data_IF_960614111853
#
_entry.id   IF_960614111853
#
_cell.length_a   1.000
_cell.length_b   1.000
_cell.length_c   1.000
_cell.angle_alpha   90.00
_cell.angle_beta   90.00
_cell.angle_gamma   90.00
#
_symmetry.space_group_name_H-M   'P 1'
#
loop_
_entity.id
_entity.type
_entity.pdbx_description
1 polymer ?
#
# COMPACT_ATOMS: atom_id res chain seq x y z
N UNK A 1 -15.79 3.98 -21.03
CA UNK A 1 -14.99 5.08 -20.86
C UNK A 1 -15.25 5.75 -19.53
N UNK A 2 -14.01 5.97 -18.98
CA UNK A 2 -14.12 6.45 -17.30
C UNK A 2 -15.46 8.12 -17.89
N UNK A 3 -15.86 8.16 -16.86
CA UNK A 3 -16.46 9.75 -16.58
C UNK A 3 -15.99 11.03 -15.99
N UNK A 4 -16.28 11.96 -16.13
CA UNK A 4 -15.54 12.91 -15.28
C UNK A 4 -16.48 12.37 -13.85
N UNK A 5 -15.66 12.95 -13.26
CA UNK A 5 -16.36 13.26 -11.98
C UNK A 5 -16.55 14.64 -11.36
N UNK A 6 -17.89 14.89 -10.92
CA UNK A 6 -18.46 15.72 -10.12
C UNK A 6 -18.54 16.36 -9.22
N UNK A 7 -18.34 15.54 -8.30
CA UNK A 7 -18.29 15.57 -6.74
C UNK A 7 -17.06 15.36 -6.04
N UNK A 8 -16.50 14.37 -6.71
CA UNK A 8 -15.19 13.67 -5.83
C UNK A 8 -14.01 13.97 -6.71
N UNK A 9 -12.69 14.49 -5.56
CA UNK A 9 -11.32 15.01 -6.37
C UNK A 9 -10.87 13.78 -6.92
N UNK A 10 -9.82 13.76 -7.89
CA UNK A 10 -9.16 12.60 -7.87
C UNK A 10 -8.43 11.71 -7.24
N UNK A 11 -8.60 10.36 -6.91
CA UNK A 11 -8.15 10.16 -5.93
C UNK A 11 -6.51 10.11 -6.61
N UNK A 12 -5.33 9.90 -4.61
CA UNK A 12 -4.20 9.20 -5.44
C UNK A 12 -3.83 8.12 -5.92
N UNK A 13 -3.28 8.47 -7.35
CA UNK A 13 -2.45 7.62 -7.92
C UNK A 13 -1.16 6.47 -7.35
N UNK A 14 -1.57 5.52 -8.27
CA UNK A 14 -0.23 4.26 -8.18
C UNK A 14 1.02 4.68 -7.84
N UNK A 15 2.02 6.04 -8.20
CA UNK A 15 3.37 6.20 -7.93
C UNK A 15 3.34 7.15 -6.30
N UNK A 16 1.85 7.61 -5.90
CA UNK A 16 1.67 7.95 -4.50
C UNK A 16 1.51 6.92 -3.95
N UNK A 17 0.74 5.77 -4.24
CA UNK A 17 1.09 4.72 -3.48
C UNK A 17 2.57 4.04 -3.24
N UNK A 18 3.28 4.03 -4.29
CA UNK A 18 4.57 3.43 -4.17
C UNK A 18 5.43 4.47 -3.68
N UNK A 19 5.45 5.32 -3.42
CA UNK A 19 6.36 6.23 -2.68
C UNK A 19 5.71 6.30 -1.59
N UNK A 20 4.78 5.60 -1.32
CA UNK A 20 4.34 5.87 0.26
C UNK A 20 4.39 4.77 1.31
N UNK A 21 4.73 3.33 0.40
CA UNK A 21 4.95 2.21 0.88
C UNK A 21 6.81 2.27 1.10
N UNK A 22 7.23 2.89 0.13
CA UNK A 22 8.45 3.21 0.12
C UNK A 22 9.23 4.25 1.30
N UNK A 23 8.18 5.63 1.89
CA UNK A 23 8.63 5.99 2.83
C UNK A 23 9.36 5.61 4.08
N UNK A 24 8.81 4.69 5.08
CA UNK A 24 9.87 4.02 5.92
C UNK A 24 11.13 3.62 5.89
N UNK A 25 11.04 3.19 4.61
CA UNK A 25 12.68 2.43 4.00
C UNK A 25 13.82 3.20 4.05
N UNK A 26 15.27 2.94 4.50
CA UNK A 26 16.23 3.60 4.07
C UNK A 26 16.46 3.68 2.76
N UNK A 27 15.96 4.28 2.06
CA UNK A 27 16.02 4.06 0.39
C UNK A 27 15.60 5.70 -0.23
N UNK A 28 17.09 5.51 -1.16
CA UNK A 28 16.64 6.99 -2.19
C UNK A 28 15.63 6.73 -3.50
N UNK A 29 14.84 7.57 -3.34
CA UNK A 29 13.51 7.47 -4.21
C UNK A 29 13.36 8.35 -5.25
N UNK A 30 13.54 8.15 -6.64
CA UNK A 30 13.30 9.32 -7.89
C UNK A 30 12.53 8.94 -9.00
N UNK A 31 11.30 9.85 -8.38
CA UNK A 31 10.58 10.35 -9.28
C UNK A 31 10.81 10.44 -10.50
N UNK A 32 10.38 9.75 -11.68
CA UNK A 32 10.65 9.80 -13.16
C UNK A 32 9.55 10.55 -13.24
N UNK A 33 9.42 11.95 -13.49
CA UNK A 33 8.73 13.47 -13.64
C UNK A 33 9.35 14.81 -13.81
N UNK A 34 8.79 15.56 -14.23
CA UNK A 34 8.75 16.81 -14.53
C UNK A 34 8.31 17.88 -13.46
N UNK A 35 8.74 17.08 -12.31
CA UNK A 35 8.52 18.18 -10.90
C UNK A 35 7.00 18.05 -10.82
N UNK A 36 5.92 17.81 -11.47
CA UNK A 36 4.55 17.92 -10.96
C UNK A 36 3.75 16.65 -9.93
N UNK A 37 4.08 15.36 -10.32
CA UNK A 37 3.81 14.51 -10.13
C UNK A 37 4.66 14.25 -8.20
N UNK A 38 5.98 14.48 -8.36
CA UNK A 38 6.83 14.96 -7.25
C UNK A 38 6.06 15.98 -5.93
N UNK A 39 5.66 16.53 -6.72
CA UNK A 39 5.14 18.30 -5.88
C UNK A 39 3.69 17.50 -5.35
N UNK A 40 2.65 16.72 -5.99
CA UNK A 40 1.38 16.25 -5.89
C UNK A 40 1.71 15.40 -4.62
N UNK A 41 2.50 14.39 -4.54
CA UNK A 41 3.06 13.96 -3.66
C UNK A 41 3.51 14.49 -2.87
N UNK A 42 3.94 15.12 -2.27
CA UNK A 42 5.02 15.65 -1.34
C UNK A 42 3.97 17.09 -0.99
N UNK A 43 3.30 17.72 -1.31
CA UNK A 43 2.06 18.87 -0.84
C UNK A 43 1.03 18.39 -0.59
N UNK A 44 0.81 17.24 -0.88
CA UNK A 44 -0.80 16.98 -0.74
C UNK A 44 -1.23 15.18 -0.17
N UNK A 45 -0.43 14.28 -0.96
CA UNK A 45 -0.64 12.98 -0.65
C UNK A 45 -0.22 12.11 0.37
N UNK A 46 1.10 12.85 1.02
CA UNK A 46 1.90 11.95 1.85
C UNK A 46 2.04 13.41 3.31
N UNK A 47 1.26 13.12 4.34
CA UNK A 47 0.96 13.93 5.44
C UNK A 47 1.81 13.77 6.32
N UNK A 48 3.56 12.28 6.41
CA UNK A 48 4.45 12.09 6.62
C UNK A 48 5.58 13.27 6.15
N UNK A 49 5.45 13.99 5.24
CA UNK A 49 6.61 14.40 4.89
C UNK A 49 6.42 16.40 5.68
N UNK A 50 5.09 16.67 6.30
CA UNK A 50 5.12 17.71 7.09
C UNK A 50 6.39 17.92 8.06
N UNK A 51 6.44 16.50 8.76
CA UNK A 51 7.06 16.54 9.69
C UNK A 51 8.82 15.59 9.43
N UNK A 52 8.68 15.30 8.63
CA UNK A 52 9.62 13.73 8.13
C UNK A 52 10.09 14.07 6.71
N UNK A 53 11.52 14.70 6.24
CA UNK A 53 12.14 14.70 5.46
C UNK A 53 12.81 13.25 4.56
N UNK A 54 12.26 12.80 3.79
CA UNK A 54 13.17 11.48 3.07
C UNK A 54 13.80 12.21 1.84
N UNK A 55 14.64 11.28 1.38
CA UNK A 55 15.73 11.25 0.23
C UNK A 55 14.73 10.96 -1.03
N UNK A 56 13.76 11.99 -1.19
CA UNK A 56 13.05 11.79 -2.30
C UNK A 56 12.80 13.30 -3.14
N UNK A 57 13.41 12.65 -4.54
CA UNK A 57 13.58 13.52 -5.73
C UNK A 57 13.10 13.50 -7.24
N UNK A 58 12.46 14.83 -7.51
CA UNK A 58 12.34 14.59 -9.04
C UNK A 58 13.34 14.18 -10.21
N UNK A 59 13.25 13.62 -11.07
CA UNK A 59 13.93 13.45 -11.97
C UNK A 59 14.20 14.65 -12.79
N UNK A 60 13.09 15.14 -12.78
CA UNK A 60 12.79 16.80 -13.75
C UNK A 60 13.46 16.59 -15.40
N UNK A 61 12.64 15.47 -15.64
CA UNK A 61 13.02 15.33 -16.79
C UNK A 61 12.29 16.33 -17.65
N UNK A 62 13.22 16.98 -18.87
CA UNK A 62 12.96 18.03 -20.09
C UNK A 62 12.54 17.65 -21.07
N UNK A 63 11.82 18.27 -21.56
CA UNK A 63 10.82 17.68 -22.90
C UNK A 63 12.01 16.92 -23.93
N UNK A 64 13.20 17.16 -24.22
CA UNK A 64 14.42 16.80 -24.66
C UNK A 64 15.00 15.23 -24.53
N UNK A 65 14.67 15.01 -23.17
CA UNK A 65 15.28 13.71 -22.31
C UNK A 65 13.90 12.45 -22.71
N UNK A 66 12.94 13.26 -22.20
CA UNK A 66 11.55 12.36 -22.77
C UNK A 66 11.73 11.99 -24.08
N UNK A 67 11.94 13.09 -25.39
CA UNK A 67 11.50 12.30 -26.86
C UNK A 67 12.74 11.90 -27.47
N UNK A 68 13.84 11.82 -27.05
CA UNK A 68 15.13 11.23 -27.20
C UNK A 68 15.31 9.91 -26.60
N UNK A 69 14.81 10.01 -25.84
CA UNK A 69 14.96 8.75 -24.47
C UNK A 69 16.33 8.29 -24.43
N UNK A 70 16.84 9.45 -23.54
CA UNK A 70 18.16 10.19 -23.26
C UNK A 70 17.89 9.95 -21.74
N UNK A 71 18.10 8.20 -21.11
CA UNK A 71 17.91 8.21 -19.73
C UNK A 71 19.91 8.31 -18.94
N UNK A 72 20.49 8.31 -19.85
CA UNK A 72 21.96 8.69 -19.40
C UNK A 72 21.69 10.10 -18.12
N UNK A 73 21.63 10.79 -18.28
CA UNK A 73 21.20 12.27 -17.89
C UNK A 73 21.01 12.02 -16.34
N UNK A 74 19.46 10.85 -16.36
CA UNK A 74 18.67 10.36 -15.25
C UNK A 74 20.05 9.31 -14.11
N UNK A 75 20.33 8.63 -15.05
CA UNK A 75 21.33 7.20 -14.45
C UNK A 75 22.34 8.23 -13.65
N UNK A 76 22.89 9.57 -14.45
CA UNK A 76 24.40 10.11 -13.52
C UNK A 76 23.84 10.85 -12.30
N UNK A 77 22.92 11.57 -12.81
CA UNK A 77 22.39 11.76 -11.01
C UNK A 77 21.80 11.32 -10.11
N UNK A 78 21.31 10.10 -10.70
CA UNK A 78 21.11 9.01 -9.47
C UNK A 78 22.22 8.67 -8.28
N UNK A 79 23.30 8.54 -9.73
CA UNK A 79 24.42 8.32 -9.27
C UNK A 79 25.14 8.63 -8.15
N UNK A 80 24.92 9.94 -8.60
CA UNK A 80 25.74 11.51 -7.59
C UNK A 80 24.84 11.66 -6.78
N UNK A 81 23.56 11.52 -6.63
CA UNK A 81 22.60 11.69 -5.26
C UNK A 81 23.36 10.07 -4.70
N UNK A 82 23.36 9.15 -5.06
CA UNK A 82 23.88 7.76 -4.22
C UNK A 82 24.99 8.05 -3.48
N UNK A 83 26.09 8.60 -3.88
CA UNK A 83 27.55 9.11 -3.60
C UNK A 83 27.00 9.79 -2.17
N UNK A 84 26.19 11.17 -2.25
CA UNK A 84 26.24 12.14 -1.21
C UNK A 84 25.56 11.25 0.28
N UNK A 85 24.46 10.81 -0.27
CA UNK A 85 23.54 10.22 0.21
C UNK A 85 23.78 8.97 0.92
N UNK A 86 24.49 7.98 0.33
CA UNK A 86 24.90 6.58 1.08
C UNK A 86 23.62 5.33 1.46
N UNK A 87 22.93 5.51 0.47
CA UNK A 87 21.29 4.95 0.41
C UNK A 87 21.60 3.57 0.74
N UNK A 88 20.79 2.58 1.71
CA UNK A 88 20.86 0.99 1.52
C UNK A 88 20.07 0.59 0.58
N UNK A 89 19.24 1.37 -0.60
CA UNK A 89 18.18 0.93 -0.98
C UNK A 89 18.46 1.96 -2.33
N UNK A 90 18.40 1.88 -3.61
CA UNK A 90 17.69 2.76 -4.64
C UNK A 90 15.84 2.68 -5.41
N UNK A 91 14.92 3.12 -5.25
CA UNK A 91 13.78 3.09 -5.77
C UNK A 91 13.78 4.51 -7.14
N UNK A 92 13.40 4.02 -8.46
CA UNK A 92 13.13 4.81 -9.75
C UNK A 92 11.76 4.60 -9.67
N UNK A 93 10.85 5.37 -9.29
CA UNK A 93 9.39 5.31 -9.66
C UNK A 93 8.82 5.57 -11.01
N UNK A 94 7.71 4.76 -11.66
CA UNK A 94 7.67 5.79 -12.69
C UNK A 94 6.17 6.77 -12.44
N UNK A 95 5.76 6.95 -13.80
CA UNK A 95 4.62 8.49 -13.42
C UNK A 95 3.83 8.03 -14.99
N UNK A 96 3.17 8.97 -15.36
CA UNK A 96 2.48 9.29 -16.78
C UNK A 96 3.34 9.55 -17.50
N UNK A 97 4.31 10.15 -17.58
CA UNK A 97 5.56 10.81 -18.64
C UNK A 97 6.31 9.77 -18.86
N UNK A 98 7.16 8.95 -18.30
CA UNK A 98 8.13 7.32 -18.43
C UNK A 98 6.80 6.05 -19.25
N UNK A 99 5.60 5.92 -18.68
CA UNK A 99 4.45 4.90 -18.87
C UNK A 99 3.95 5.77 -20.75
N UNK A 100 4.14 6.85 -20.97
CA UNK A 100 3.75 7.39 -22.35
C UNK A 100 4.83 7.36 -23.35
N UNK A 101 6.01 7.14 -22.85
CA UNK A 101 6.82 7.45 -23.04
C UNK A 101 7.71 6.54 -23.59
N UNK A 102 7.37 5.49 -23.27
CA UNK A 102 7.88 3.94 -23.05
C UNK A 102 9.47 3.55 -22.47
N UNK A 103 9.60 4.60 -21.83
CA UNK A 103 10.82 4.71 -20.79
C UNK A 103 11.27 3.46 -19.71
N UNK A 104 11.96 2.63 -19.68
CA UNK A 104 12.60 1.44 -19.04
C UNK A 104 12.66 1.62 -18.23
N UNK A 105 11.80 2.34 -17.12
CA UNK A 105 12.33 2.22 -15.80
C UNK A 105 12.93 0.95 -14.61
N UNK A 106 12.44 -0.07 -15.23
CA UNK A 106 13.03 -1.41 -14.39
C UNK A 106 14.75 -1.29 -15.14
N UNK A 107 15.12 -1.43 -16.27
CA UNK A 107 15.93 -0.77 -17.13
C UNK A 107 17.00 0.00 -16.59
N UNK A 108 16.78 1.03 -16.28
CA UNK A 108 17.39 2.21 -15.32
C UNK A 108 17.62 2.00 -14.07
N UNK A 109 16.84 0.94 -13.51
CA UNK A 109 17.12 0.86 -11.95
C UNK A 109 18.46 -0.76 -12.18
N UNK A 110 18.13 -1.42 -12.93
CA UNK A 110 19.07 -1.99 -13.26
C UNK A 110 21.06 -1.41 -13.57
N UNK A 111 20.41 -0.81 -14.42
CA UNK A 111 21.88 0.42 -14.87
C UNK A 111 22.43 0.75 -13.51
N UNK A 112 21.65 1.79 -12.75
CA UNK A 112 22.03 2.05 -11.46
C UNK A 112 22.67 1.42 -10.47
N UNK A 113 21.92 0.19 -10.54
CA UNK A 113 22.46 -1.00 -9.44
C UNK A 113 24.02 -1.63 -9.69
N UNK A 114 24.23 -1.82 -11.52
CA UNK A 114 25.43 -2.28 -12.08
C UNK A 114 26.83 -1.34 -11.66
N UNK A 115 25.96 0.12 -11.62
CA UNK A 115 26.88 1.65 -11.56
C UNK A 115 27.66 1.64 -9.63
N UNK A 116 26.44 2.00 -9.28
CA UNK A 116 26.55 2.11 -7.69
C UNK A 116 27.01 0.78 -6.69
N UNK A 117 26.58 -0.40 -7.04
CA UNK A 117 26.68 -1.70 -6.27
C UNK A 117 25.57 -1.38 -5.21
N UNK A 118 24.40 -0.71 -5.25
CA UNK A 118 23.98 -0.58 -4.04
C UNK A 118 22.34 -1.34 -4.78
N UNK A 119 21.80 -1.73 -4.07
CA UNK A 119 20.38 -2.49 -4.78
C UNK A 119 19.42 -1.36 -5.15
N UNK A 120 19.45 -1.82 -6.01
CA UNK A 120 17.84 -0.68 -6.90
C UNK A 120 16.46 -1.22 -7.08
N UNK A 121 15.57 -0.87 -7.31
CA UNK A 121 14.43 -1.44 -8.04
C UNK A 121 13.90 -0.07 -8.97
N UNK A 122 13.26 -0.95 -10.11
CA UNK A 122 12.22 0.02 -10.57
C UNK A 122 10.96 -0.21 -10.35
N UNK A 123 9.97 0.56 -10.22
CA UNK A 123 8.70 0.70 -9.88
C UNK A 123 7.72 1.21 -11.30
N UNK A 124 7.23 0.34 -11.91
CA UNK A 124 6.53 0.69 -12.88
C UNK A 124 5.28 1.32 -12.73
N UNK A 125 4.97 2.21 -12.27
CA UNK A 125 3.89 2.94 -12.13
C UNK A 125 3.52 3.64 -13.34
N UNK A 126 2.13 3.84 -13.77
CA UNK A 126 1.57 4.37 -14.40
C UNK A 126 0.50 6.07 -14.38
N UNK A 127 0.37 6.16 -12.95
CA UNK A 127 -0.20 7.38 -12.70
C UNK A 127 -1.72 7.29 -13.15
N UNK A 128 -1.78 5.96 -13.90
CA UNK A 128 -3.04 5.77 -14.26
C UNK A 128 -4.47 4.71 -13.72
N UNK A 129 -3.37 4.52 -12.78
CA UNK A 129 -4.14 3.29 -11.74
C UNK A 129 -3.98 3.58 -9.96
N UNK A 130 -4.66 3.08 -8.97
CA UNK A 130 -5.13 3.29 -7.80
C UNK A 130 -4.11 3.42 -6.81
N UNK A 131 -3.62 3.96 -5.69
CA UNK A 131 -2.83 4.22 -4.96
C UNK A 131 -2.39 2.76 -4.30
N UNK A 132 -3.48 2.18 -3.98
CA UNK A 132 -3.15 0.48 -3.09
C UNK A 132 -1.91 -0.39 -4.33
N UNK A 133 -2.47 -0.48 -5.86
CA UNK A 133 -1.78 -1.03 -6.48
C UNK A 133 -0.58 -0.54 -6.83
N UNK A 134 0.47 0.53 -6.81
CA UNK A 134 1.33 0.99 -6.63
C UNK A 134 1.94 0.51 -5.64
N UNK A 135 1.43 0.86 -4.21
CA UNK A 135 2.17 0.31 -2.90
C UNK A 135 2.18 -1.45 -2.56
N UNK A 136 1.43 -1.99 -2.99
CA UNK A 136 1.31 -3.29 -3.50
C UNK A 136 2.49 -4.16 -4.26
N UNK A 137 2.61 -2.90 -5.54
CA UNK A 137 3.73 -3.59 -6.28
C UNK A 137 4.81 -3.27 -5.43
N UNK A 138 5.11 -2.50 -4.54
CA UNK A 138 6.32 -2.08 -4.24
C UNK A 138 6.58 -2.73 -3.01
N UNK A 139 5.74 -3.20 -2.56
CA UNK A 139 6.09 -4.35 -1.09
C UNK A 139 5.95 -5.86 -1.88
N UNK A 140 6.03 -6.54 -3.04
CA UNK A 140 5.97 -7.63 -3.84
C UNK A 140 7.50 -7.13 -4.25
N UNK A 141 7.63 -6.27 -4.69
CA UNK A 141 9.22 -5.99 -5.18
C UNK A 141 9.81 -6.30 -3.92
N UNK A 142 9.57 -5.49 -3.06
CA UNK A 142 10.79 -5.83 -1.61
C UNK A 142 10.80 -6.88 -1.15
N UNK A 143 9.62 -8.00 -1.32
CA UNK A 143 9.57 -8.98 -0.77
C UNK A 143 10.33 -10.08 -1.34
N UNK A 144 10.14 -9.93 -2.66
CA UNK A 144 10.72 -10.35 -3.79
C UNK A 144 12.41 -10.75 -3.64
N UNK A 145 12.51 -8.73 -3.46
CA UNK A 145 14.19 -8.98 -3.77
C UNK A 145 15.18 -9.05 -2.17
N UNK A 146 14.33 -9.13 -1.48
CA UNK A 146 15.03 -8.59 -0.17
C UNK A 146 14.81 -10.18 0.76
N UNK A 147 13.20 -10.51 0.72
CA UNK A 147 13.11 -11.82 1.99
C UNK A 147 13.62 -12.93 1.94
N UNK A 148 14.53 -13.36 2.92
CA UNK A 148 14.84 -14.61 3.45
C UNK A 148 16.59 -14.47 2.79
N UNK A 149 16.86 -14.07 2.41
CA UNK A 149 18.54 -14.08 1.61
C UNK A 149 18.80 -12.63 2.11
N UNK A 150 20.40 -12.62 2.22
CA UNK A 150 21.22 -11.44 2.83
C UNK A 150 21.00 -10.37 1.49
N UNK A 151 21.43 -9.11 1.88
CA UNK A 151 21.30 -8.05 0.69
C UNK A 151 22.25 -7.89 -0.35
N UNK A 152 22.13 -8.74 -1.22
CA UNK A 152 23.56 -9.11 -1.90
C UNK A 152 23.75 -10.33 -3.02
N UNK A 153 22.70 -10.95 -2.76
CA UNK A 153 22.95 -12.49 -2.97
C UNK A 153 21.74 -12.89 -4.69
N UNK A 154 20.99 -12.12 -4.89
CA UNK A 154 19.64 -12.73 -5.97
C UNK A 154 20.03 -12.50 -6.88
N UNK A 155 19.86 -13.06 -8.00
CA UNK A 155 20.21 -12.67 -9.74
C UNK A 155 18.83 -11.99 -10.04
N UNK A 156 18.84 -11.22 -10.53
CA UNK A 156 18.09 -10.25 -11.21
C UNK A 156 16.85 -10.66 -11.86
N UNK A 157 15.67 -10.97 -11.96
CA UNK A 157 14.48 -11.58 -12.07
C UNK A 157 13.61 -9.89 -13.12
N UNK A 158 13.25 -10.25 -13.96
CA UNK A 158 12.64 -9.40 -15.15
C UNK A 158 11.29 -9.85 -14.93
N UNK A 159 10.38 -9.16 -14.20
CA UNK A 159 8.90 -9.23 -14.06
C UNK A 159 7.98 -8.78 -14.99
N UNK A 160 7.91 -9.57 -15.76
CA UNK A 160 6.85 -9.56 -17.00
C UNK A 160 5.75 -9.47 -15.72
N UNK A 161 4.08 -8.96 -16.09
CA UNK A 161 2.75 -8.39 -16.40
C UNK A 161 2.20 -9.78 -15.10
N UNK A 162 2.88 -11.07 -14.89
CA UNK A 162 2.05 -12.38 -14.62
C UNK A 162 2.01 -12.12 -13.07
N UNK A 163 2.73 -11.48 -12.49
CA UNK A 163 2.03 -11.30 -10.69
C UNK A 163 1.38 -10.34 -10.18
N UNK A 164 0.63 -10.04 -11.19
CA UNK A 164 -0.60 -9.33 -10.50
C UNK A 164 -2.04 -10.34 -10.70
N UNK A 165 -1.82 -10.66 -11.96
CA UNK A 165 -3.14 -11.76 -12.38
C UNK A 165 -3.76 -12.99 -11.53
N UNK A 166 -3.13 -12.71 -10.42
CA UNK A 166 -3.20 -14.58 -9.71
C UNK A 166 -4.44 -14.73 -9.61
N UNK A 167 -4.65 -15.42 -10.46
CA UNK A 167 -6.10 -16.16 -10.53
C UNK A 167 -5.61 -17.35 -11.77
N UNK A 168 -4.61 -18.27 -11.30
CA UNK A 168 -4.42 -19.41 -12.14
C UNK A 168 -3.93 -20.50 -11.49
N UNK A 169 -4.77 -21.68 -11.19
CA UNK A 169 -4.18 -22.97 -10.05
C UNK A 169 -2.96 -23.52 -10.70
N UNK A 170 -2.33 -23.87 -9.64
CA UNK A 170 -0.94 -24.16 -9.95
C UNK A 170 -0.90 -25.62 -9.32
N UNK A 171 -0.82 -26.55 -9.39
CA UNK A 171 -0.82 -28.10 -8.91
C UNK A 171 0.96 -28.30 -8.09
N UNK A 172 0.71 -29.07 -7.10
CA UNK A 172 2.15 -28.88 -6.13
C UNK A 172 3.33 -29.80 -6.85
N UNK A 173 4.47 -29.26 -6.82
CA UNK A 173 5.27 -30.12 -7.47
C UNK A 173 6.64 -30.16 -6.24
N UNK A 174 7.02 -31.02 -5.43
CA UNK A 174 7.74 -32.40 -5.08
C UNK A 174 8.80 -31.29 -3.94
N UNK A 175 9.34 -31.85 -2.99
CA UNK A 175 10.25 -31.66 -2.26
C UNK A 175 11.60 -31.87 -2.49
N UNK A 176 12.82 -31.22 -2.31
CA UNK A 176 14.34 -31.60 -2.14
C UNK A 176 14.61 -31.61 -0.87
N UNK A 177 15.62 -32.09 -0.17
CA UNK A 177 16.05 -32.53 0.62
C UNK A 177 17.39 -31.92 1.00
N UNK A 178 17.73 -31.21 2.37
CA UNK A 178 18.68 -31.24 3.50
C UNK A 178 20.24 -30.13 2.88
N UNK A 179 20.41 -29.63 3.65
CA UNK A 179 21.68 -29.07 4.02
C UNK A 179 21.49 -28.21 4.94
N UNK A 180 22.34 -28.54 6.23
CA UNK A 180 22.34 -27.70 7.36
C UNK A 180 24.00 -27.22 7.50
N UNK A 181 24.04 -25.63 7.81
CA UNK A 181 24.94 -25.15 8.16
C UNK A 181 24.76 -24.50 9.36
N UNK A 182 25.45 -24.38 10.41
CA UNK A 182 25.44 -23.59 11.42
C UNK A 182 25.93 -22.58 11.56
N UNK A 183 25.95 -21.32 11.58
CA UNK A 183 27.02 -19.87 12.35
C UNK A 183 26.53 -18.53 12.96
N UNK A 184 27.24 -19.14 14.12
CA UNK A 184 26.85 -17.69 14.41
C UNK A 184 25.77 -17.09 15.56
N UNK A 185 25.98 -16.93 17.02
CA UNK A 185 24.69 -16.63 17.81
C UNK A 185 24.69 -15.15 17.72
N UNK A 186 23.84 -14.94 17.32
CA UNK A 186 22.42 -13.72 17.85
C UNK A 186 21.45 -14.35 18.66
N UNK A 187 22.03 -14.14 20.07
CA UNK A 187 20.74 -13.85 20.71
C UNK A 187 19.29 -14.00 20.39
N UNK A 188 17.95 -14.75 20.12
CA UNK A 188 17.39 -14.92 19.88
C UNK A 188 16.39 -13.73 20.54
N UNK A 189 15.72 -12.91 20.30
CA UNK A 189 14.96 -12.33 20.77
C UNK A 189 13.69 -13.16 21.17
N UNK A 190 13.86 -13.26 22.46
CA UNK A 190 12.87 -13.78 23.29
C UNK A 190 11.10 -14.40 22.54
N UNK A 191 10.80 -13.12 22.13
CA UNK A 191 9.77 -12.86 21.13
C UNK A 191 9.33 -13.59 19.93
N UNK A 192 8.41 -14.09 18.99
CA UNK A 192 7.62 -14.36 18.16
C UNK A 192 7.46 -13.11 17.17
N UNK A 193 8.22 -13.42 16.13
CA UNK A 193 8.31 -12.14 15.47
C UNK A 193 6.66 -12.40 14.11
N UNK A 194 6.12 -10.82 13.46
CA UNK A 194 5.21 -10.95 12.96
C UNK A 194 5.42 -9.81 12.01
N UNK A 195 4.96 -9.46 10.52
CA UNK A 195 5.04 -8.81 10.03
C UNK A 195 3.66 -8.09 9.72
N UNK A 196 3.95 -6.35 9.41
CA UNK A 196 2.63 -5.64 9.55
C UNK A 196 2.62 -5.23 8.02
N UNK A 197 1.96 -6.08 7.07
CA UNK A 197 1.83 -5.20 5.90
C UNK A 197 0.65 -4.69 5.11
N UNK A 198 0.81 -3.70 4.31
CA UNK A 198 0.12 -2.58 3.36
C UNK A 198 -0.56 -1.09 4.55
N UNK A 199 0.04 -1.22 5.79
CA UNK A 199 -0.37 -0.10 6.25
C UNK A 199 0.64 1.46 5.81
N UNK A 200 -0.32 2.23 5.42
CA UNK A 200 0.39 3.07 4.77
C UNK A 200 -0.32 5.03 4.67
N UNK A 201 -0.21 6.29 5.03
CA UNK A 201 -0.83 6.98 5.52
C UNK A 201 -2.16 7.31 4.70
N UNK A 202 -2.15 6.65 3.32
CA UNK A 202 -3.69 7.05 2.27
C UNK A 202 -4.38 6.02 3.05
N UNK A 203 -5.20 5.21 3.60
CA UNK A 203 -5.50 3.97 4.51
C UNK A 203 -5.46 4.81 5.91
N UNK A 204 -4.18 5.02 6.71
CA UNK A 204 -4.74 5.79 8.29
C UNK A 204 -4.59 6.74 8.53
N UNK A 205 -4.59 7.96 7.49
CA UNK A 205 -4.98 8.72 8.15
C UNK A 205 -2.89 9.51 8.72
N UNK A 206 -2.87 9.42 9.33
CA UNK A 206 -1.57 10.03 10.36
C UNK A 206 -0.88 9.09 10.99
N UNK A 207 0.78 9.33 11.16
CA UNK A 207 1.50 9.17 11.62
C UNK A 207 1.41 8.49 12.81
N UNK A 208 0.62 9.39 13.85
CA UNK A 208 0.14 8.47 15.20
C UNK A 208 -0.80 7.03 14.73
N UNK A 209 -1.56 7.22 14.05
CA UNK A 209 -2.42 5.87 13.41
C UNK A 209 -1.20 5.01 13.49
N UNK A 210 -0.85 5.13 12.36
CA UNK A 210 0.56 4.14 12.18
C UNK A 210 1.48 3.48 13.44
N UNK A 211 1.97 4.36 14.47
CA UNK A 211 2.50 4.56 15.31
C UNK A 211 1.80 3.30 16.27
N UNK A 212 0.46 3.72 16.85
CA UNK A 212 -0.57 3.11 17.59
C UNK A 212 -0.71 1.69 16.99
N UNK A 213 -1.06 1.11 15.52
CA UNK A 213 -1.07 -0.08 14.91
C UNK A 213 0.22 -1.22 15.14
N UNK A 214 1.19 -0.46 15.54
CA UNK A 214 2.59 -1.03 15.63
C UNK A 214 2.18 -1.60 16.99
N UNK A 215 2.18 -0.68 18.07
CA UNK A 215 1.84 -0.74 19.11
C UNK A 215 0.96 -1.76 19.72
N UNK A 216 -0.05 -1.79 18.90
CA UNK A 216 -0.82 -2.64 19.45
C UNK A 216 -0.87 -4.27 18.86
N UNK A 217 0.11 -4.17 18.13
CA UNK A 217 0.58 -5.26 17.72
C UNK A 217 1.38 -5.53 18.73
N UNK A 218 2.35 -5.05 19.15
CA UNK A 218 3.75 -5.42 20.10
C UNK A 218 2.97 -5.70 21.43
N UNK A 219 1.35 -4.99 21.71
CA UNK A 219 0.56 -5.67 23.07
C UNK A 219 0.29 -7.10 22.79
N UNK A 220 0.41 -7.54 22.01
CA UNK A 220 -0.13 -9.11 22.14
C UNK A 220 1.26 -9.85 22.14
N UNK A 221 2.43 -9.61 22.78
CA UNK A 221 3.60 -10.15 23.22
C UNK A 221 4.54 -11.04 21.70
N UNK A 222 4.45 -9.51 20.80
CA UNK A 222 5.14 -9.91 19.28
C UNK A 222 6.08 -8.73 19.33
N UNK A 223 7.64 -9.13 18.37
CA UNK A 223 8.05 -8.59 17.84
C UNK A 223 7.89 -8.48 16.41
N UNK A 224 8.30 -7.15 15.86
CA UNK A 224 8.12 -6.66 14.46
C UNK A 224 9.43 -7.44 13.55
N UNK A 225 9.41 -8.14 12.41
CA UNK A 225 10.15 -8.37 12.01
C UNK A 225 10.03 -7.65 10.73
N UNK A 226 8.96 -6.99 9.61
CA UNK A 226 9.12 -5.97 8.41
C UNK A 226 7.37 -5.26 8.98
N UNK A 227 7.55 -3.88 8.75
CA UNK A 227 6.50 -3.07 9.15
C UNK A 227 6.35 -1.89 7.89
N UNK A 228 5.49 -1.83 7.76
CA UNK A 228 5.32 -0.86 6.84
C UNK A 228 4.69 0.53 7.55
N UNK A 229 4.35 0.49 8.79
CA UNK A 229 3.81 1.36 9.27
C UNK A 229 5.13 2.42 9.66
N UNK A 230 6.06 1.86 10.07
CA UNK A 230 7.30 2.59 10.77
C UNK A 230 8.33 2.62 9.67
N UNK A 231 9.55 2.86 10.47
CA UNK A 231 10.87 2.88 9.58
C UNK A 231 11.11 1.57 9.88
N UNK A 232 12.00 1.09 8.18
CA UNK A 232 12.31 -0.59 7.83
C UNK A 232 13.61 0.15 7.06
N UNK A 233 14.30 -1.07 6.70
CA UNK A 233 15.73 -1.25 5.91
C UNK A 233 15.26 -2.59 5.35
N UNK A 234 16.37 -3.13 4.61
CA UNK A 234 16.59 -4.20 3.37
C UNK A 234 16.38 -5.31 4.76
N UNK A 235 17.17 -5.09 5.91
CA UNK A 235 17.22 -6.63 6.42
C UNK A 235 16.15 -6.90 7.58
N UNK A 236 15.25 -6.01 7.48
CA UNK A 236 13.87 -5.91 8.12
C UNK A 236 13.30 -6.64 7.02
N UNK A 237 13.10 -6.83 5.86
CA UNK A 237 12.65 -7.40 4.82
C UNK A 237 12.65 -9.02 4.48
N UNK A 238 14.37 -9.21 4.90
CA UNK A 238 14.80 -9.88 4.66
C UNK A 238 14.75 -11.03 5.74
N UNK A 239 14.83 -10.68 7.29
CA UNK A 239 13.64 -11.14 8.39
C UNK A 239 12.31 -11.89 7.90
N UNK A 240 11.31 -10.96 7.12
CA UNK A 240 9.98 -11.00 6.94
C UNK A 240 9.46 -12.60 6.52
N UNK A 241 10.48 -13.61 6.43
CA UNK A 241 10.79 -14.85 5.46
C UNK A 241 11.21 -15.62 6.76
N UNK A 242 11.12 -15.47 7.97
CA UNK A 242 11.22 -15.68 9.37
C UNK A 242 9.94 -15.38 10.46
N UNK A 243 9.11 -14.87 10.47
CA UNK A 243 7.91 -14.26 10.97
C UNK A 243 6.97 -15.80 10.97
N UNK A 244 6.78 -15.47 12.18
CA UNK A 244 5.51 -16.47 12.64
C UNK A 244 4.31 -16.37 11.61
N UNK A 245 3.92 -14.67 11.12
CA UNK A 245 2.79 -14.68 10.40
C UNK A 245 2.99 -13.32 10.07
N UNK A 246 2.29 -12.97 8.99
CA UNK A 246 2.17 -11.89 8.33
C UNK A 246 0.64 -11.36 8.47
N UNK A 247 0.42 -9.73 9.10
CA UNK A 247 -0.87 -9.32 9.38
C UNK A 247 -0.77 -8.27 8.14
N UNK A 248 -2.00 -8.45 7.38
CA UNK A 248 -2.52 -7.40 6.61
C UNK A 248 -3.16 -6.63 6.65
N UNK A 249 -3.05 -5.18 6.81
CA UNK A 249 -3.97 -4.52 7.20
C UNK A 249 -4.53 -3.16 6.10
N UNK A 250 -4.28 -3.49 5.35
CA UNK A 250 -4.97 -3.28 3.78
C UNK A 250 -4.75 -3.81 2.71
N UNK A 251 -5.46 -3.75 1.68
CA UNK A 251 -5.38 -4.24 0.30
C UNK A 251 -4.24 -4.48 -0.68
N UNK A 252 -3.33 -2.94 0.11
CA UNK A 252 -1.91 -3.31 -0.31
C UNK A 252 -0.80 -3.92 -0.14
N UNK A 253 -0.88 -4.43 1.16
CA UNK A 253 -0.39 -5.70 1.61
C UNK A 253 -0.83 -7.71 1.01
N UNK A 254 -2.18 -7.69 0.69
CA UNK A 254 -1.99 -8.95 0.65
C UNK A 254 -1.45 -9.52 -0.50
N UNK A 255 -1.06 -8.84 -1.62
CA UNK A 255 0.06 -9.99 -2.69
C UNK A 255 1.34 -9.79 -2.06
N UNK A 256 2.20 -9.23 -1.45
CA UNK A 256 3.12 -9.53 -0.53
C UNK A 256 3.01 -10.32 0.89
N UNK A 257 1.81 -10.55 1.18
CA UNK A 257 1.88 -11.52 1.94
C UNK A 257 1.46 -12.49 1.27
N UNK A 258 0.59 -13.03 0.34
CA UNK A 258 0.97 -14.34 -0.22
C UNK A 258 2.31 -14.84 -0.82
N UNK A 259 2.67 -13.40 -1.49
CA UNK A 259 4.12 -13.98 -1.75
C UNK A 259 5.11 -15.00 -0.24
N UNK A 260 4.98 -14.27 0.45
CA UNK A 260 5.57 -14.61 1.71
C UNK A 260 5.43 -15.99 2.23
N UNK A 261 4.10 -16.27 1.87
CA UNK A 261 3.30 -17.44 2.45
C UNK A 261 3.92 -18.62 1.47
N UNK A 262 3.36 -18.16 -0.19
CA UNK A 262 3.79 -19.44 -1.12
C UNK A 262 5.39 -19.61 -0.96
N UNK A 263 6.59 -18.34 -0.90
CA UNK A 263 7.57 -18.52 -0.79
C UNK A 263 8.08 -19.06 0.14
N UNK A 264 7.99 -18.90 1.63
CA UNK A 264 8.52 -18.86 2.57
C UNK A 264 7.51 -20.00 3.58
N UNK A 265 6.15 -20.28 3.42
CA UNK A 265 5.03 -20.60 4.30
C UNK A 265 4.94 -19.87 5.27
N UNK A 266 5.13 -18.47 5.18
CA UNK A 266 4.95 -17.23 6.28
C UNK A 266 3.10 -17.19 6.38
N UNK A 267 1.94 -18.05 7.38
CA UNK A 267 1.06 -17.25 7.01
C UNK A 267 0.39 -16.40 7.06
N UNK A 268 -0.41 -15.72 6.66
CA UNK A 268 -1.27 -14.76 6.39
C UNK A 268 -2.32 -14.14 7.63
N UNK A 269 -2.48 -13.33 7.79
CA UNK A 269 -4.13 -12.90 8.79
C UNK A 269 -4.12 -11.50 8.60
N UNK A 270 -5.51 -11.52 7.82
CA UNK A 270 -6.30 -10.38 7.07
C UNK A 270 -6.88 -9.42 8.35
N UNK A 271 -6.60 -8.24 8.56
CA UNK A 271 -7.51 -7.77 8.99
C UNK A 271 -6.88 -6.75 10.10
N UNK A 272 -7.33 -6.01 10.36
CA UNK A 272 -6.62 -4.18 11.11
C UNK A 272 -7.08 -5.04 12.48
N UNK A 273 -6.26 -5.14 13.40
CA UNK A 273 -6.18 -5.29 14.93
C UNK A 273 -7.08 -4.33 15.31
N UNK A 274 -8.11 -4.89 16.17
CA UNK A 274 -9.64 -3.96 16.99
C UNK A 274 -8.88 -2.96 17.56
N UNK A 275 -8.07 -2.60 18.23
CA UNK A 275 -7.67 -1.90 19.14
C UNK A 275 -6.87 -1.26 18.44
N UNK A 276 -6.61 -0.54 16.73
CA UNK A 276 -5.58 0.22 16.02
C UNK A 276 -7.14 0.48 14.84
N UNK A 277 -8.19 -0.26 14.57
CA UNK A 277 -9.21 -0.03 13.84
C UNK A 277 -9.74 1.85 14.12
N UNK A 278 -10.21 2.50 12.39
CA UNK A 278 -9.91 4.05 12.68
C UNK A 278 -11.88 4.08 13.41
N UNK A 279 -12.23 3.27 13.46
CA UNK A 279 -13.37 3.60 14.41
C UNK A 279 -13.96 2.07 15.31
N UNK A 280 -14.42 2.74 16.70
CA UNK A 280 -14.99 1.37 17.41
C UNK A 280 -16.43 1.31 17.21
N UNK A 281 -16.54 -0.02 17.82
CA UNK A 281 -18.50 0.01 17.59
C UNK A 281 -19.23 0.94 18.55
N UNK A 282 -18.53 1.57 19.55
CA UNK A 282 -19.61 2.88 20.01
C UNK A 282 -19.45 3.60 19.21
N UNK A 283 -18.79 4.26 18.17
CA UNK A 283 -18.77 5.14 17.71
C UNK A 283 -20.01 5.50 16.61
N UNK A 284 -20.52 4.04 16.57
CA UNK A 284 -22.10 3.86 16.03
C UNK A 284 -23.17 4.00 16.32
N UNK A 285 -23.18 3.95 18.09
CA UNK A 285 -23.87 4.35 19.16
C UNK A 285 -24.70 5.08 18.63
N UNK A 286 -26.04 5.22 17.90
CA UNK A 286 -27.24 6.17 17.59
C UNK A 286 -27.09 6.27 16.38
N UNK A 287 -26.45 6.35 16.02
CA UNK A 287 -26.05 6.24 14.59
C UNK A 287 -27.15 5.05 13.39
N UNK A 288 -27.51 3.80 14.30
CA UNK A 288 -27.49 2.66 13.35
C UNK A 288 -28.64 2.34 13.62
N UNK A 289 -29.93 2.48 14.11
CA UNK A 289 -30.99 2.58 14.75
C UNK A 289 -32.20 1.26 13.63
N UNK A 290 -31.26 0.58 13.66
CA UNK A 290 -31.79 -1.07 12.42
C UNK A 290 -32.05 -0.76 11.23
N UNK A 291 -31.18 0.51 10.66
CA UNK A 291 -30.88 0.66 9.11
C UNK A 291 -29.81 -0.16 8.37
N UNK A 292 -29.41 -0.20 7.49
CA UNK A 292 -28.23 -0.67 6.73
C UNK A 292 -27.38 0.27 6.68
N UNK A 293 -26.42 -0.43 7.19
CA UNK A 293 -24.94 0.91 6.36
C UNK A 293 -23.86 0.16 6.31
N UNK A 294 -23.81 1.21 5.18
CA UNK A 294 -22.84 1.08 3.77
C UNK A 294 -21.15 1.19 4.58
N UNK A 295 -20.12 1.05 4.80
CA UNK A 295 -19.09 1.35 5.00
C UNK A 295 -17.78 1.48 3.54
N UNK A 296 -17.54 2.51 3.73
CA UNK A 296 -16.65 3.28 2.07
C UNK A 296 -15.51 3.56 2.24
N UNK A 297 -14.69 2.04 2.48
CA UNK A 297 -13.11 2.29 2.80
C UNK A 297 -12.31 1.04 1.72
N UNK A 298 -10.87 1.48 2.33
CA UNK A 298 -9.93 -0.05 1.67
C UNK A 298 -11.22 -1.31 2.72
N UNK A 299 -10.94 -2.26 1.38
CA UNK A 299 -11.79 -3.46 1.68
C UNK A 299 -11.03 -3.81 2.99
N UNK A 300 -9.79 -3.89 3.44
CA UNK A 300 -9.42 -4.76 4.44
C UNK A 300 -10.07 -3.97 5.71
N UNK A 301 -9.73 -3.06 6.09
CA UNK A 301 -10.03 -1.75 7.11
C UNK A 301 -11.75 -2.20 7.24
N UNK A 302 -12.73 -1.70 6.11
CA UNK A 302 -13.79 -1.83 6.28
C UNK A 302 -14.33 -3.22 6.39
N UNK A 303 -13.83 -4.61 5.78
CA UNK A 303 -14.27 -5.86 6.31
C UNK A 303 -13.98 -5.63 7.79
N UNK A 304 -12.79 -5.53 8.17
CA UNK A 304 -12.32 -5.53 9.76
C UNK A 304 -13.35 -4.72 11.05
N UNK A 305 -13.73 -3.56 10.47
CA UNK A 305 -14.77 -3.01 11.00
C UNK A 305 -16.15 -3.50 11.16
N UNK A 306 -16.68 -4.11 9.76
CA UNK A 306 -17.88 -4.94 9.80
C UNK A 306 -17.73 -6.04 10.70
N UNK A 307 -16.29 -7.04 10.99
CA UNK A 307 -16.79 -8.02 11.73
C UNK A 307 -16.70 -7.19 13.17
N UNK A 308 -16.06 -6.37 14.18
CA UNK A 308 -16.06 -5.80 14.76
C UNK A 308 -17.81 -5.42 15.38
N UNK A 309 -18.42 -4.70 14.35
CA UNK A 309 -19.39 -4.45 14.40
C UNK A 309 -20.80 -5.30 15.20
N UNK A 310 -20.34 -6.52 13.80
CA UNK A 310 -21.51 -8.05 14.35
C UNK A 310 -20.63 -8.24 15.51
N UNK A 311 -19.24 -8.47 15.93
CA UNK A 311 -18.90 -9.02 17.34
C UNK A 311 -19.39 -8.54 18.82
N UNK A 312 -19.90 -7.08 18.30
CA UNK A 312 -20.46 -5.74 19.05
C UNK A 312 -21.92 -6.15 18.92
N UNK A 313 -22.50 -6.96 18.62
CA UNK A 313 -23.92 -7.70 18.40
C UNK A 313 -25.04 -6.87 17.18
N UNK A 314 -24.12 -6.35 16.25
CA UNK A 314 -24.68 -5.28 15.22
C UNK A 314 -26.04 -6.23 14.45
N UNK A 315 -26.75 -5.98 14.37
CA UNK A 315 -27.91 -6.80 13.63
C UNK A 315 -28.60 -6.39 12.31
N UNK A 316 -27.75 -5.31 12.22
CA UNK A 316 -28.80 -4.62 10.61
C UNK A 316 -27.22 -4.96 9.75
N UNK A 317 -28.13 -5.21 8.31
CA UNK A 317 -27.41 -5.49 7.08
C UNK A 317 -26.48 -4.70 7.02
N UNK A 318 -25.42 -5.23 6.86
CA UNK A 318 -23.75 -4.59 6.93
C UNK A 318 -22.69 -4.67 5.42
N UNK A 319 -23.28 -3.53 4.42
CA UNK A 319 -22.79 -3.81 3.55
C UNK A 319 -21.11 -2.97 3.38
N UNK A 320 -19.72 -3.59 2.22
CA UNK A 320 -18.75 -2.93 2.21
C UNK A 320 -18.52 -2.54 1.04
N UNK A 321 -18.08 -1.35 0.38
CA UNK A 321 -17.83 -0.68 -0.97
C UNK A 321 -16.49 -0.04 -1.04
N UNK A 322 -15.89 -0.29 -1.82
CA UNK A 322 -14.70 0.37 -2.31
C UNK A 322 -14.53 0.91 -3.84
N UNK A 323 -13.73 2.13 -3.47
CA UNK A 323 -13.58 2.94 -5.30
C UNK A 323 -11.60 2.01 -4.85
N UNK A 324 -11.63 1.54 -4.75
CA UNK A 324 -10.12 0.81 -4.58
C UNK A 324 -10.06 -1.14 -4.88
N UNK A 325 -9.36 -1.75 -5.10
CA UNK A 325 -9.29 -2.77 -5.33
C UNK A 325 -9.79 -3.66 -4.74
N UNK A 326 -10.92 -4.85 -4.84
CA UNK A 326 -11.85 -5.50 -3.95
C UNK A 326 -10.99 -7.27 -4.36
N UNK A 327 -10.68 -7.78 -2.96
CA UNK A 327 -10.55 -9.34 -3.59
C UNK A 327 -11.33 -10.11 -3.24
N UNK A 328 -11.73 -10.94 -4.04
CA UNK A 328 -13.06 -12.12 -4.22
C UNK A 328 -12.96 -12.78 -3.03
N UNK A 329 -12.26 -12.69 -2.60
CA UNK A 329 -12.15 -14.09 -1.03
C UNK A 329 -12.73 -13.10 0.15
N UNK A 330 -12.86 -11.82 0.02
CA UNK A 330 -12.72 -11.05 1.06
C UNK A 330 -14.15 -10.55 0.86
N UNK A 331 -15.18 -11.03 -0.46
CA UNK A 331 -16.30 -10.43 -1.21
C UNK A 331 -17.55 -10.96 -0.31
N UNK A 332 -18.29 -10.33 0.49
CA UNK A 332 -19.89 -10.99 0.75
C UNK A 332 -20.81 -10.73 -0.27
N UNK A 333 -22.28 -11.05 -0.06
CA UNK A 333 -22.93 -10.91 -1.20
C UNK A 333 -23.44 -9.49 -1.51
N UNK A 334 -23.30 -8.72 -0.29
CA UNK A 334 -24.10 -7.56 -0.36
C UNK A 334 -22.60 -6.39 -0.95
N UNK A 335 -21.30 -6.88 -1.15
CA UNK A 335 -20.49 -5.96 -1.05
C UNK A 335 -20.66 -5.74 -2.63
N UNK A 336 -19.26 -4.25 -2.53
CA UNK A 336 -19.96 -4.09 -4.44
C UNK A 336 -18.54 -3.29 -4.70
N UNK A 337 -17.86 -3.08 -5.82
CA UNK A 337 -16.68 -2.24 -5.89
C UNK A 337 -17.48 -0.85 -6.25
N UNK A 338 -16.60 -0.25 -6.00
CA UNK A 338 -17.13 1.57 -7.00
C UNK A 338 -16.71 1.95 -7.60
N UNK A 339 -17.43 1.65 -9.45
CA UNK A 339 -16.75 2.02 -10.25
C UNK A 339 -16.67 3.35 -10.83
N UNK A 340 -17.83 4.49 -9.92
CA UNK A 340 -17.61 5.93 -10.56
C UNK A 340 -18.54 6.47 -9.68
N UNK A 341 -18.59 7.57 -9.09
CA UNK A 341 -19.57 8.18 -8.67
C UNK A 341 -20.86 7.79 -8.23
N UNK A 342 -21.56 7.45 -10.18
CA UNK A 342 -22.76 7.01 -10.20
C UNK A 342 -23.46 5.99 -9.40
N UNK A 343 -22.45 4.76 -9.26
CA UNK A 343 -22.29 3.53 -8.52
C UNK A 343 -23.05 4.12 -6.95
N UNK A 344 -22.63 4.89 -6.30
CA UNK A 344 -22.87 5.13 -4.83
C UNK A 344 -24.53 5.98 -5.11
N UNK A 345 -23.99 6.87 -6.20
CA UNK A 345 -25.97 7.81 -6.24
C UNK A 345 -26.86 6.67 -6.56
N UNK A 346 -26.48 5.89 -7.25
CA UNK A 346 -27.76 5.07 -7.76
C UNK A 346 -28.20 4.11 -6.05
N UNK A 347 -27.07 3.43 -5.95
CA UNK A 347 -27.03 3.11 -4.39
C UNK A 347 -27.90 3.85 -3.08
N UNK A 348 -27.84 4.59 -3.33
CA UNK A 348 -28.88 5.85 -2.77
C UNK A 348 -29.87 6.07 -2.67
N UNK A 349 -30.32 6.26 -3.54
CA UNK A 349 -31.46 6.49 -4.99
C UNK A 349 -31.98 4.98 -4.38
N UNK A 350 -32.05 3.55 -4.37
CA UNK A 350 -32.42 2.40 -4.51
C UNK A 350 -32.76 1.90 -2.94
N UNK A 351 -31.76 2.91 -1.81
CA UNK A 351 -31.60 2.19 -0.49
C UNK A 351 -31.93 3.57 0.73
N UNK A 352 -33.14 4.47 0.35
CA UNK A 352 -33.31 5.69 1.28
C UNK A 352 -33.64 5.61 2.63
N UNK A 353 -33.19 4.46 3.19
CA UNK A 353 -32.86 4.08 4.95
C UNK A 353 -31.88 3.82 5.00
N UNK A 354 -30.53 4.18 4.71
CA UNK A 354 -29.35 3.63 4.63
C UNK A 354 -28.81 4.80 5.82
N UNK A 355 -27.59 4.32 6.55
CA UNK A 355 -26.29 5.18 7.10
C UNK A 355 -24.94 4.61 6.62
N UNK A 356 -24.36 5.29 6.16
CA UNK A 356 -22.96 5.03 5.92
C UNK A 356 -21.71 5.55 6.87
N UNK A 357 -20.37 5.15 6.79
CA UNK A 357 -19.11 5.40 7.33
C UNK A 357 -18.15 5.47 6.31
N UNK A 358 -17.51 6.51 5.95
CA UNK A 358 -16.01 6.82 5.12
C UNK A 358 -15.90 7.55 4.94
N UNK A 359 -15.22 8.56 4.16
CA UNK A 359 -14.34 9.22 3.58
C UNK A 359 -15.65 10.91 3.66
N UNK A 360 -15.68 12.46 4.67
CA UNK A 360 -16.16 12.94 4.78
C UNK A 360 -16.52 13.68 3.15
N UNK A 361 -15.73 13.66 2.13
CA UNK A 361 -16.39 13.96 0.90
C UNK A 361 -17.33 13.31 0.28
N UNK A 362 -17.62 11.94 0.96
CA UNK A 362 -18.83 11.49 -0.05
C UNK A 362 -20.21 12.31 0.48
N UNK A 363 -20.11 12.81 1.46
CA UNK A 363 -21.45 13.80 1.82
C UNK A 363 -21.94 14.94 0.38
N UNK A 364 -20.62 15.56 0.01
CA UNK A 364 -20.72 15.85 -1.47
C UNK A 364 -21.77 15.10 -2.53
N UNK A 365 -21.80 14.24 -2.27
CA UNK A 365 -22.53 12.71 -3.21
C UNK A 365 -24.48 13.11 -3.08
N UNK A 366 -25.14 13.44 -4.20
CA UNK A 366 -26.35 13.61 -4.24
C UNK A 366 -27.20 12.12 -2.79
N UNK A 367 -27.88 12.17 -2.17
CA UNK A 367 -28.06 11.53 -1.32
C UNK A 367 -27.54 10.84 -0.36
N UNK A 368 -26.49 11.33 -0.04
CA UNK A 368 -25.04 11.31 1.41
C UNK A 368 -25.61 12.46 2.17
N UNK A 369 -25.59 13.52 1.62
CA UNK A 369 -25.45 14.67 2.80
C UNK A 369 -26.42 14.62 3.52
N UNK A 370 -27.60 14.17 3.96
CA UNK A 370 -28.32 14.20 4.88
C UNK A 370 -28.49 12.55 5.55
N UNK A 371 -28.20 11.96 5.19
CA UNK A 371 -27.75 10.82 5.39
C UNK A 371 -27.07 10.08 6.88
N UNK A 372 -27.57 10.02 7.80
CA UNK A 372 -26.48 9.51 9.02
C UNK A 372 -25.35 9.03 8.60
N UNK A 373 -24.32 9.38 8.99
CA UNK A 373 -23.20 9.02 8.58
C UNK A 373 -22.18 9.03 9.93
N UNK A 374 -20.62 8.53 9.74
CA UNK A 374 -19.90 8.34 10.35
C UNK A 374 -18.70 8.82 9.64
N UNK A 375 -17.78 9.78 10.17
CA UNK A 375 -16.72 10.22 9.11
C UNK A 375 -15.33 9.12 9.53
N UNK A 376 -14.63 8.72 8.25
CA UNK A 376 -13.63 7.85 8.43
C UNK A 376 -13.09 8.18 7.23
N UNK A 377 -11.95 9.62 7.99
CA UNK A 377 -11.18 10.09 6.90
C UNK A 377 -10.30 8.94 5.71
N UNK A 378 -10.31 8.75 4.81
CA UNK A 378 -9.55 8.17 3.55
C UNK A 378 -8.15 9.07 3.01
N UNK A 379 -7.48 9.38 2.88
CA UNK A 379 -6.41 10.04 2.88
C UNK A 379 -6.25 10.08 1.29
N UNK A 380 -6.58 8.81 0.60
CA UNK A 380 -6.54 8.77 -0.84
C UNK A 380 -7.48 8.75 -1.50
N UNK A 381 -8.78 9.17 -0.67
CA UNK A 381 -9.96 9.94 -1.14
C UNK A 381 -9.71 11.69 -1.18
N UNK A 382 -9.62 11.88 -0.12
CA UNK A 382 -9.44 13.13 0.23
C UNK A 382 -8.03 14.36 0.22
N UNK A 383 -7.19 13.08 0.32
CA UNK A 383 -5.66 13.96 0.22
C UNK A 383 -5.67 14.91 1.61
N UNK A 384 -4.96 16.03 1.80
CA UNK A 384 -4.93 17.11 2.99
C UNK A 384 -6.02 17.95 2.38
N UNK A 385 -7.45 17.78 1.61
CA UNK A 385 -8.35 18.72 1.76
C UNK A 385 -9.49 19.48 3.50
N UNK A 386 -8.97 18.12 4.26
CA UNK A 386 -9.30 18.21 5.58
C UNK A 386 -8.40 18.20 6.80
N UNK A 387 -7.14 19.07 6.24
CA UNK A 387 -6.67 19.14 7.30
C UNK A 387 -6.39 20.70 7.74
#
# INVERSE_FOLDING_TARGET
MAKLSVYLPPFAGDYTGACAALFGMDCLVIIVDASCCTRNYVEYDETRWRGRRKSTFSAQLRTLDAVLGDDARLIDQTLEAARELQPRCIAIVGTPVPAITGMDVAGIAYEVEAASGIPAIGVDTTGFETYERGASRVLCLLADRFAGGEAGDMPHGVFGEAAVSANASVAPSASVDGGSHAHGDAQPSALPRVNVLGATVQDFGTVEALRWLEDVVRIEGVDLAWSTAGDFTPDDVARAATARESIVVSQAGLAAARLLEQRFGVPMRVGVPAAASPAQPRDFDGLVDARPLLIVHDQVIACSLRNELRAAGFAAPLAVASFFAMDDELIEPDDFPIVDERTLISFAAEHPRFAWAGDPLLARLPGFAETPHLSLPHEAVSSTLYL
#
